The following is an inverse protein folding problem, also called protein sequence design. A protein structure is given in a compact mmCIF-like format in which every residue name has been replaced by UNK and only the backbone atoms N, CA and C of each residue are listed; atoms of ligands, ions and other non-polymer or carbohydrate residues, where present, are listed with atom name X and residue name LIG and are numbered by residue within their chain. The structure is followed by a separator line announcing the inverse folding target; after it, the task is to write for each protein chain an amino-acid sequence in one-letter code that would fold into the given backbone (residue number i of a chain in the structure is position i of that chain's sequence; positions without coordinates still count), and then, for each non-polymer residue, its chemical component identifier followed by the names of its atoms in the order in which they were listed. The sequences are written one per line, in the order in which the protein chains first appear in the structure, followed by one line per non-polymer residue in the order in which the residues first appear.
data_IF_039007849493
#
_entry.id   IF_039007849493
#
_cell.length_a   1.000
_cell.length_b   1.000
_cell.length_c   1.000
_cell.angle_alpha   90.00
_cell.angle_beta   90.00
_cell.angle_gamma   90.00
#
_symmetry.space_group_name_H-M   'P 1'
#
loop_
_entity.id
_entity.type
_entity.pdbx_description
1 polymer ?
#
# COMPACT_ATOMS: atom_id res chain seq x y z
N UNK A 1 -2.21 -30.27 8.09
CA UNK A 1 -1.49 -29.18 7.36
C UNK A 1 -2.30 -28.38 6.37
N UNK A 2 -2.71 -26.94 6.61
CA UNK A 2 -3.52 -26.24 5.67
C UNK A 2 -2.73 -25.10 4.74
N UNK A 3 -2.27 -25.64 4.22
CA UNK A 3 -1.59 -25.01 2.53
C UNK A 3 -2.16 -24.73 1.65
N UNK A 4 -2.40 -23.16 1.72
CA UNK A 4 -3.00 -22.82 0.68
C UNK A 4 -2.15 -21.13 -0.07
N UNK A 5 -1.83 -21.31 -1.26
CA UNK A 5 -1.33 -20.08 -1.70
C UNK A 5 -2.06 -18.68 -1.87
N UNK A 6 -2.03 -17.99 -0.41
CA UNK A 6 -2.52 -16.81 0.20
C UNK A 6 -2.73 -15.58 -0.79
N UNK A 7 -1.20 -15.57 -1.06
CA UNK A 7 -0.63 -14.50 -2.43
C UNK A 7 -1.28 -14.78 -3.43
N UNK A 8 -1.06 -15.67 -3.72
CA UNK A 8 -2.14 -16.12 -5.37
C UNK A 8 -3.15 -15.65 -5.15
N UNK A 9 -4.20 -16.34 -4.32
CA UNK A 9 -5.69 -16.30 -4.27
C UNK A 9 -6.31 -14.90 -3.75
N UNK A 10 -5.10 -13.79 -3.15
CA UNK A 10 -5.98 -12.73 -2.59
C UNK A 10 -5.33 -11.77 -3.71
N UNK A 11 -4.51 -11.72 -4.38
CA UNK A 11 -3.93 -11.04 -5.19
C UNK A 11 -4.92 -10.72 -6.26
N UNK A 12 -5.78 -10.58 -6.33
CA UNK A 12 -7.19 -9.78 -7.48
C UNK A 12 -7.83 -8.51 -6.35
N UNK A 13 -7.98 -9.40 -5.18
CA UNK A 13 -9.19 -8.65 -4.23
C UNK A 13 -8.26 -7.61 -3.30
N UNK A 14 -6.77 -7.71 -3.26
CA UNK A 14 -6.21 -6.62 -2.45
C UNK A 14 -5.26 -5.83 -3.19
N UNK A 15 -4.56 -4.57 -2.46
CA UNK A 15 -3.92 -3.29 -3.52
C UNK A 15 -2.59 -3.77 -3.52
N UNK A 16 -1.86 -5.37 -2.49
CA UNK A 16 -0.33 -5.56 -2.64
C UNK A 16 -0.44 -6.82 -1.57
N UNK A 17 0.05 -7.58 -1.57
CA UNK A 17 0.86 -8.62 -1.41
C UNK A 17 2.07 -8.77 -0.67
N UNK A 18 2.84 -8.98 0.57
CA UNK A 18 3.76 -9.35 0.69
C UNK A 18 3.76 -10.95 0.69
N UNK A 19 4.84 -11.57 0.53
CA UNK A 19 5.19 -13.05 1.55
C UNK A 19 7.29 -12.92 2.09
N UNK A 20 6.69 -12.90 3.28
CA UNK A 20 8.30 -12.94 3.91
C UNK A 20 8.71 -13.82 3.94
N UNK A 21 10.05 -13.90 3.90
CA UNK A 21 11.19 -15.34 3.65
C UNK A 21 12.11 -15.07 4.53
N UNK A 22 12.08 -14.41 5.72
CA UNK A 22 13.35 -13.81 6.46
C UNK A 22 13.09 -13.41 7.49
N UNK A 23 13.09 -13.90 8.74
CA UNK A 23 13.05 -12.85 10.02
C UNK A 23 12.88 -11.58 10.24
N UNK A 24 14.03 -11.30 9.92
CA UNK A 24 14.89 -9.76 9.82
C UNK A 24 14.05 -8.89 9.00
N UNK A 25 13.18 -9.85 7.51
CA UNK A 25 12.63 -8.56 6.72
C UNK A 25 10.96 -7.87 7.62
N UNK A 26 10.65 -8.51 8.51
CA UNK A 26 9.52 -8.39 9.24
C UNK A 26 9.01 -7.23 9.51
N UNK A 27 10.29 -6.13 10.31
CA UNK A 27 9.87 -4.94 10.14
C UNK A 27 9.66 -4.11 9.59
N UNK A 28 10.37 -4.55 8.16
CA UNK A 28 10.15 -3.54 7.21
C UNK A 28 9.15 -3.66 5.87
N UNK A 29 8.63 -4.82 6.55
CA UNK A 29 7.46 -5.28 5.70
C UNK A 29 6.59 -5.03 5.94
N UNK A 30 6.18 -4.57 7.75
CA UNK A 30 4.85 -4.09 8.34
C UNK A 30 5.15 -2.68 8.09
N UNK A 31 6.22 -1.68 7.66
CA UNK A 31 6.09 -0.31 7.31
C UNK A 31 5.87 -0.24 6.23
N UNK A 32 6.19 -1.08 5.16
CA UNK A 32 6.24 -1.23 3.36
C UNK A 32 4.79 -1.45 3.63
N UNK A 33 3.50 -2.45 3.96
CA UNK A 33 2.29 -2.70 3.83
C UNK A 33 1.69 -1.24 4.69
N UNK A 34 1.81 -0.83 5.55
CA UNK A 34 1.14 0.47 6.08
C UNK A 34 1.23 1.20 5.37
N UNK A 35 2.36 1.92 4.99
CA UNK A 35 2.44 3.06 3.51
C UNK A 35 1.74 2.51 2.80
N UNK A 36 1.44 1.23 2.07
CA UNK A 36 1.17 0.92 0.97
C UNK A 36 -0.51 0.84 1.01
N UNK A 37 -1.15 0.36 2.21
CA UNK A 37 -2.63 0.35 2.63
C UNK A 37 -2.92 1.80 3.12
N UNK A 38 -2.52 2.76 2.94
CA UNK A 38 -2.86 4.15 3.98
C UNK A 38 -2.61 5.67 2.53
N UNK A 39 -1.59 5.14 2.00
CA UNK A 39 -1.27 6.04 0.16
C UNK A 39 -1.69 6.30 -0.74
N UNK A 40 -2.02 6.86 -1.39
CA UNK A 40 -2.80 7.13 -2.53
C UNK A 40 -4.39 7.02 -2.57
N UNK A 41 -5.22 6.00 -3.52
CA UNK A 41 -5.92 4.86 -2.99
C UNK A 41 -6.36 4.30 -1.58
N UNK A 42 -6.68 4.57 -0.87
CA UNK A 42 -6.55 3.30 0.45
C UNK A 42 -7.10 1.73 -0.25
N UNK A 43 -6.50 1.07 0.54
CA UNK A 43 -7.15 -0.40 0.60
C UNK A 43 -6.45 -1.58 1.03
N UNK A 44 -6.56 -2.66 1.33
CA UNK A 44 -6.21 -3.51 2.33
C UNK A 44 -4.86 -4.48 1.64
N UNK A 45 -4.13 -4.23 2.23
CA UNK A 45 -2.50 -4.72 1.96
C UNK A 45 -2.52 -6.83 2.77
N UNK A 46 -2.05 -7.79 1.83
CA UNK A 46 -1.97 -8.93 2.94
C UNK A 46 -0.26 -9.26 3.14
N UNK A 47 0.08 -9.33 4.24
CA UNK A 47 1.37 -10.08 4.59
C UNK A 47 1.35 -11.72 4.86
N UNK A 48 1.98 -12.12 4.24
CA UNK A 48 2.26 -13.81 4.69
C UNK A 48 3.05 -13.68 5.29
N UNK A 49 3.30 -14.57 6.24
CA UNK A 49 4.04 -14.68 7.62
C UNK A 49 4.10 -16.70 7.11
N UNK A 50 5.34 -17.44 6.66
CA UNK A 50 5.08 -18.39 7.33
C UNK A 50 6.48 -18.67 8.27
N UNK A 51 5.33 -20.33 8.64
CA UNK A 51 5.83 -20.23 10.49
C UNK A 51 7.48 -20.57 10.82
N UNK A 52 7.87 -20.91 9.52
CA UNK A 52 9.53 -21.05 9.98
C UNK A 52 10.14 -19.55 9.72
N UNK A 53 9.48 -18.84 9.57
CA UNK A 53 9.95 -17.43 9.59
C UNK A 53 9.70 -16.40 11.49
N UNK A 54 8.62 -17.35 11.83
CA UNK A 54 8.26 -16.47 13.04
C UNK A 54 8.85 -18.03 13.77
N UNK A 55 9.61 -18.60 13.75
CA UNK A 55 10.08 -19.32 15.28
C UNK A 55 10.56 -18.85 15.66
N UNK A 56 10.41 -18.85 17.47
CA UNK A 56 11.06 -18.38 18.43
C UNK A 56 12.15 -18.32 19.02
N UNK A 57 12.96 -19.37 18.15
CA UNK A 57 14.15 -19.73 18.53
C UNK A 57 15.33 -18.16 17.61
N UNK A 58 14.73 -17.57 17.04
CA UNK A 58 15.10 -16.85 15.86
C UNK A 58 14.97 -15.37 16.67
N UNK A 59 16.62 -14.61 17.52
CA UNK A 59 15.85 -14.04 18.03
C UNK A 59 16.86 -12.63 17.02
N UNK A 60 16.66 -11.17 16.50
CA UNK A 60 16.98 -10.38 15.87
C UNK A 60 16.63 -9.44 17.06
N UNK A 61 17.68 -8.31 16.56
CA UNK A 61 17.63 -7.14 17.34
C UNK A 61 15.91 -6.34 16.49
N UNK A 62 14.92 -5.88 17.32
CA UNK A 62 13.91 -5.39 16.45
C UNK A 62 14.30 -3.72 16.22
N UNK A 63 14.16 -3.90 15.07
CA UNK A 63 14.42 -2.22 14.40
C UNK A 63 13.29 -2.10 13.57
N UNK A 64 12.65 -1.26 13.34
CA UNK A 64 11.63 -0.63 13.36
C UNK A 64 11.87 0.76 12.23
N UNK A 65 11.66 0.73 10.91
CA UNK A 65 12.13 2.02 10.18
C UNK A 65 11.68 3.04 10.18
N UNK A 66 11.97 4.17 10.48
CA UNK A 66 11.50 5.19 10.89
C UNK A 66 10.90 6.04 9.39
N UNK A 67 11.20 5.87 8.30
CA UNK A 67 11.17 6.33 7.37
C UNK A 67 10.83 5.00 6.12
N UNK A 68 9.96 5.40 5.13
CA UNK A 68 9.76 3.99 4.09
C UNK A 68 10.08 4.63 2.36
N UNK A 69 10.78 4.46 1.72
CA UNK A 69 10.72 4.88 0.51
C UNK A 69 10.84 3.67 -0.74
N UNK A 70 9.70 3.68 -1.56
CA UNK A 70 9.88 2.52 -2.63
C UNK A 70 9.73 3.20 -4.29
N UNK A 71 11.07 2.44 -4.71
CA UNK A 71 11.36 3.10 -6.03
C UNK A 71 10.09 2.88 -6.68
N UNK A 72 9.23 1.46 -6.56
CA UNK A 72 8.18 0.93 -7.51
C UNK A 72 6.94 1.96 -7.50
N UNK A 73 6.42 2.42 -6.06
CA UNK A 73 5.04 3.08 -5.86
C UNK A 73 5.47 4.63 -4.83
N UNK A 74 4.94 5.75 -5.28
CA UNK A 74 5.32 7.24 -5.10
C UNK A 74 3.37 7.37 -5.31
N UNK A 75 2.81 7.71 -4.50
CA UNK A 75 1.52 8.43 -4.84
C UNK A 75 1.40 9.91 -5.14
N UNK A 76 0.94 10.30 -6.03
CA UNK A 76 0.60 11.55 -6.44
C UNK A 76 -0.07 12.20 -5.57
N UNK A 77 0.58 13.10 -4.71
CA UNK A 77 -0.81 13.68 -3.98
C UNK A 77 -0.90 15.11 -4.52
N UNK A 78 -0.40 16.41 -5.16
CA UNK A 78 -0.59 17.26 -5.86
C UNK A 78 -1.43 16.93 -7.27
N UNK A 79 -2.51 18.00 -7.33
CA UNK A 79 -2.98 18.20 -8.73
C UNK A 79 -2.48 18.91 -9.63
N UNK A 80 -2.30 18.53 -11.10
CA UNK A 80 -1.56 18.89 -12.01
C UNK A 80 -2.48 20.62 -12.35
N UNK A 81 -1.38 21.54 -11.88
CA UNK A 81 -2.01 22.80 -12.07
C UNK A 81 -3.19 23.59 -13.27
N UNK A 82 -2.34 22.48 -14.55
CA UNK A 82 -3.41 22.98 -15.79
C UNK A 82 -4.46 22.14 -16.28
N UNK A 83 -4.70 20.82 -15.52
CA UNK A 83 -5.72 20.55 -15.27
C UNK A 83 -7.13 21.42 -14.65
N UNK A 84 -6.54 21.67 -13.18
CA UNK A 84 -7.39 22.66 -12.04
C UNK A 84 -7.60 23.74 -12.92
N UNK A 85 -7.06 24.25 -13.91
CA UNK A 85 -7.34 25.51 -14.50
C UNK A 85 -8.80 25.37 -15.70
N UNK A 86 -8.27 23.94 -16.27
CA UNK A 86 -9.44 23.72 -17.67
C UNK A 86 -10.68 23.42 -16.29
N UNK A 87 -10.44 22.51 -14.94
CA UNK A 87 -11.75 22.20 -14.04
C UNK A 87 -12.59 23.21 -14.28
N UNK A 88 -12.19 24.53 -13.36
CA UNK A 88 -12.34 25.74 -13.21
C UNK A 88 -13.24 26.08 -14.42
N UNK A 89 -12.69 26.65 -15.07
CA UNK A 89 -13.24 26.86 -16.79
C UNK A 89 -14.39 26.47 -16.70
N UNK A 90 -14.77 25.17 -17.15
CA UNK A 90 -15.65 24.57 -17.19
C UNK A 90 -16.64 24.45 -16.12
N UNK A 91 -16.46 24.86 -14.67
CA UNK A 91 -17.32 24.71 -13.68
C UNK A 91 -17.96 26.30 -13.74
N UNK A 92 -17.01 27.52 -14.24
CA UNK A 92 -17.69 28.93 -14.95
C UNK A 92 -18.71 29.11 -15.62
N UNK A 93 -18.16 28.27 -16.41
CA UNK A 93 -19.22 28.74 -18.04
C UNK A 93 -20.71 27.32 -17.73
N UNK A 94 -20.31 26.63 -17.10
CA UNK A 94 -21.36 25.89 -16.42
C UNK A 94 -22.63 26.20 -15.80
N UNK A 95 -24.14 26.48 -16.55
CA UNK A 95 -25.46 27.27 -16.15
C UNK A 95 -26.13 26.38 -15.12
N UNK A 96 -25.83 25.06 -14.92
CA UNK A 96 -26.69 24.45 -13.66
C UNK A 96 -25.59 23.14 -13.49
N UNK A 97 -24.54 23.51 -13.05
CA UNK A 97 -23.20 22.36 -12.57
C UNK A 97 -23.78 21.26 -11.54
N UNK A 98 -23.71 20.14 -11.55
CA UNK A 98 -23.89 19.48 -10.91
C UNK A 98 -22.57 18.33 -9.90
N UNK A 99 -22.51 18.22 -8.71
CA UNK A 99 -20.78 18.02 -8.27
C UNK A 99 -21.42 16.59 -7.43
N UNK A 100 -20.94 15.49 -8.13
CA UNK A 100 -21.11 14.17 -7.72
C UNK A 100 -19.29 13.84 -6.89
N UNK A 101 -19.71 13.65 -5.75
CA UNK A 101 -18.87 13.36 -4.93
C UNK A 101 -18.88 12.00 -4.09
#
# INVERSE_FOLDING_TARGET
FQECDIVGVSRPVVKHSFLVKKAEDIPETIKKAFYISTTGRPGPVVIDLPKDVMNPQIKLPYQYPESISMRSYKPTTSGHKGQIKKALKSLIEAKKPVLYV
#
